data_IF_528059175484
#
_entry.id   IF_528059175484
#
_cell.length_a   1.000
_cell.length_b   1.000
_cell.length_c   1.000
_cell.angle_alpha   90.00
_cell.angle_beta   90.00
_cell.angle_gamma   90.00
#
_symmetry.space_group_name_H-M   'P 1'
#
loop_
_entity.id
_entity.type
_entity.pdbx_description
1 polymer ?
#
# COMPACT_ATOMS: atom_id res chain seq x y z
N UNK A 1 -4.14 -0.46 6.31
CA UNK A 1 -3.73 0.52 5.35
C UNK A 1 -3.59 0.01 3.95
N UNK A 2 -2.71 -1.02 4.18
CA UNK A 2 -2.37 -1.87 3.01
C UNK A 2 -3.20 -1.76 1.26
N UNK A 3 -4.60 -1.95 1.67
CA UNK A 3 -5.29 -2.25 1.19
C UNK A 3 -5.87 -0.99 0.26
N UNK A 4 -5.78 0.14 0.56
CA UNK A 4 -5.93 1.39 0.43
C UNK A 4 -4.88 1.65 -0.34
N UNK A 5 -3.69 2.04 0.12
CA UNK A 5 -2.40 1.88 -0.81
C UNK A 5 -2.16 1.55 -2.06
N UNK A 6 -2.61 -0.33 -1.99
CA UNK A 6 -2.15 -0.64 -3.16
C UNK A 6 -3.63 -0.27 -4.18
N UNK A 7 -4.86 -0.08 -4.16
CA UNK A 7 -5.41 0.78 -4.88
C UNK A 7 -5.27 1.77 -5.38
N UNK A 8 -4.63 3.08 -4.81
CA UNK A 8 -4.29 4.13 -4.84
C UNK A 8 -3.30 3.78 -5.97
N UNK A 9 -2.00 3.27 -5.88
CA UNK A 9 -1.31 2.68 -6.66
C UNK A 9 -1.45 2.12 -7.75
N UNK A 10 -2.39 1.35 -7.91
CA UNK A 10 -3.39 0.50 -9.56
C UNK A 10 -3.76 1.86 -10.08
N UNK A 11 -4.49 2.73 -9.39
CA UNK A 11 -4.84 3.64 -10.04
C UNK A 11 -4.02 4.54 -10.71
N UNK A 12 -2.87 4.62 -10.52
CA UNK A 12 -1.87 5.73 -10.84
C UNK A 12 -1.24 4.91 -12.17
N UNK A 13 -1.22 4.09 -11.99
CA UNK A 13 -1.05 2.42 -13.45
C UNK A 13 -1.84 2.62 -13.86
N UNK A 14 -3.16 3.01 -13.96
CA UNK A 14 -4.03 2.48 -14.86
C UNK A 14 -4.28 3.85 -15.88
N UNK A 15 -4.10 5.04 -14.93
CA UNK A 15 -3.87 6.11 -15.61
C UNK A 15 -2.69 6.64 -16.77
N UNK A 16 -1.79 6.04 -16.06
CA UNK A 16 -0.19 6.36 -17.42
C UNK A 16 -0.63 5.30 -18.36
N UNK A 17 -1.35 3.88 -18.26
CA UNK A 17 -1.27 3.07 -19.44
C UNK A 17 -2.65 3.98 -20.34
N UNK A 18 -3.58 4.20 -19.38
CA UNK A 18 -4.50 5.17 -20.41
C UNK A 18 -3.80 5.82 -21.07
N UNK A 19 -3.09 6.99 -20.77
CA UNK A 19 -2.30 7.77 -21.47
C UNK A 19 -1.34 7.60 -22.44
N UNK A 20 -1.01 6.23 -22.39
CA UNK A 20 -0.01 5.84 -23.76
C UNK A 20 -0.74 5.38 -24.14
N UNK A 21 -2.44 4.70 -24.64
CA UNK A 21 -2.98 4.04 -25.53
C UNK A 21 -3.13 2.84 -25.69
N UNK A 22 -2.56 2.25 -24.20
CA UNK A 22 -3.47 0.82 -23.99
C UNK A 22 -2.67 0.04 -24.51
N UNK A 23 -1.54 -0.65 -25.55
CA UNK A 23 -0.59 -1.61 -26.04
C UNK A 23 -0.03 -2.02 -25.12
N UNK A 24 0.98 -1.71 -24.05
CA UNK A 24 2.16 -2.32 -23.89
C UNK A 24 2.20 -2.30 -22.14
N UNK A 25 2.39 -2.97 -21.29
CA UNK A 25 2.40 -2.92 -19.94
C UNK A 25 4.01 -2.51 -19.50
N UNK A 26 5.12 -2.76 -20.68
CA UNK A 26 6.60 -2.33 -20.36
C UNK A 26 6.79 -1.25 -20.10
N UNK A 27 7.71 -0.89 -19.25
CA UNK A 27 7.57 1.01 -18.86
C UNK A 27 8.32 1.40 -20.34
N UNK A 28 9.06 0.77 -21.02
CA UNK A 28 9.88 1.62 -22.04
C UNK A 28 8.52 1.94 -23.43
N UNK A 29 7.84 1.08 -23.21
CA UNK A 29 7.14 1.37 -24.20
C UNK A 29 5.80 2.31 -23.98
N UNK A 30 5.17 2.40 -22.64
CA UNK A 30 4.75 3.29 -21.89
C UNK A 30 5.73 4.84 -21.99
N UNK A 31 6.25 4.86 -22.39
CA UNK A 31 7.52 5.81 -22.18
C UNK A 31 7.59 6.30 -23.83
N UNK A 32 7.35 5.50 -24.91
CA UNK A 32 7.66 5.72 -26.06
C UNK A 32 6.53 5.86 -26.40
N UNK A 33 5.26 5.37 -26.25
CA UNK A 33 3.62 6.15 -26.11
C UNK A 33 3.52 6.93 -25.59
N UNK A 34 4.01 7.57 -24.32
CA UNK A 34 3.56 9.24 -23.93
C UNK A 34 4.19 10.17 -24.94
N UNK A 35 5.47 9.74 -25.44
CA UNK A 35 6.13 10.76 -26.51
C UNK A 35 5.37 10.71 -27.78
N UNK A 36 5.22 10.12 -28.27
CA UNK A 36 3.97 9.33 -29.46
C UNK A 36 2.96 10.12 -29.82
N UNK A 37 2.54 9.89 -27.94
CA UNK A 37 1.28 11.17 -28.11
C UNK A 37 1.04 12.26 -27.68
N UNK A 38 2.36 13.32 -27.59
CA UNK A 38 2.80 14.20 -27.31
C UNK A 38 2.02 14.73 -25.21
N UNK A 39 1.79 13.31 -24.63
CA UNK A 39 1.03 13.52 -23.57
C UNK A 39 1.98 13.91 -22.49
N UNK A 40 3.34 14.05 -21.97
CA UNK A 40 4.65 14.37 -21.55
C UNK A 40 4.37 15.62 -20.52
N UNK A 41 3.84 16.51 -21.22
CA UNK A 41 3.30 17.65 -20.41
C UNK A 41 1.74 17.74 -19.74
N UNK A 42 0.98 16.54 -19.74
CA UNK A 42 -0.44 16.39 -19.86
C UNK A 42 -0.89 16.84 -18.18
N UNK A 43 -1.90 17.62 -17.84
CA UNK A 43 -2.10 17.30 -15.95
C UNK A 43 -2.21 15.94 -16.20
N UNK A 44 -2.86 15.48 -17.18
CA UNK A 44 -2.98 13.98 -16.79
C UNK A 44 -1.72 12.72 -16.18
N UNK A 45 -0.92 13.34 -16.64
CA UNK A 45 0.51 12.48 -16.16
C UNK A 45 0.62 13.08 -14.83
N UNK A 46 0.67 14.04 -14.48
CA UNK A 46 1.08 14.67 -13.50
C UNK A 46 0.67 13.97 -12.25
N UNK A 47 -1.32 13.76 -12.41
CA UNK A 47 -1.90 13.38 -11.58
C UNK A 47 -1.92 11.96 -11.52
N UNK A 48 -1.06 11.28 -12.32
CA UNK A 48 -0.59 9.78 -12.35
C UNK A 48 0.63 9.73 -11.47
N UNK A 49 1.41 10.84 -11.90
CA UNK A 49 2.89 10.60 -10.74
C UNK A 49 2.06 10.95 -9.30
N UNK A 50 1.73 11.74 -8.81
CA UNK A 50 1.10 11.54 -7.57
C UNK A 50 0.64 10.66 -7.02
N UNK A 51 -0.42 10.01 -7.67
CA UNK A 51 -0.89 8.73 -7.23
C UNK A 51 -0.39 8.04 -6.79
N UNK A 52 0.77 7.26 -7.86
CA UNK A 52 2.06 6.68 -7.68
C UNK A 52 2.83 6.88 -6.54
N UNK A 53 3.38 8.61 -6.51
CA UNK A 53 3.97 9.04 -5.20
C UNK A 53 3.51 8.65 -4.26
N UNK A 54 2.00 8.81 -3.70
CA UNK A 54 1.15 8.70 -2.69
C UNK A 54 1.31 7.32 -1.86
N UNK A 55 0.81 6.76 -3.02
CA UNK A 55 0.39 5.01 -2.91
C UNK A 55 1.85 3.95 -2.47
N UNK A 56 3.04 4.79 -3.08
CA UNK A 56 4.62 4.20 -2.26
C UNK A 56 4.66 4.83 -1.10
N UNK A 57 4.79 6.29 -0.92
CA UNK A 57 4.78 6.76 0.35
C UNK A 57 3.54 6.04 1.48
N UNK A 58 2.59 5.78 1.22
CA UNK A 58 2.09 4.85 2.02
C UNK A 58 2.36 4.08 2.37
N UNK A 59 3.52 3.34 1.72
CA UNK A 59 4.19 1.96 1.84
C UNK A 59 5.66 2.03 2.60
N UNK A 60 5.82 2.78 2.36
CA UNK A 60 7.23 3.42 3.09
C UNK A 60 7.31 4.40 4.14
N UNK A 61 6.14 4.68 4.73
CA UNK A 61 6.13 5.28 5.99
C UNK A 61 6.84 6.33 5.96
N UNK A 62 7.17 7.58 4.79
CA UNK A 62 7.71 8.70 5.31
C UNK A 62 7.17 9.49 5.89
N UNK A 63 7.49 10.70 6.84
CA UNK A 63 6.43 11.72 6.81
C UNK A 63 5.73 12.54 5.68
N UNK A 64 4.62 13.14 5.72
CA UNK A 64 3.52 13.06 6.52
C UNK A 64 2.44 11.45 6.67
N UNK A 65 3.28 10.69 5.84
CA UNK A 65 2.46 9.73 5.66
C UNK A 65 2.72 8.06 6.64
N UNK A 66 3.53 8.78 7.84
CA UNK A 66 3.65 7.60 8.90
C UNK A 66 2.51 7.28 10.02
N UNK A 67 1.72 8.14 9.61
CA UNK A 67 0.35 8.52 11.00
C UNK A 67 -0.28 6.70 11.15
N UNK A 68 -0.35 5.79 10.23
CA UNK A 68 -0.90 4.37 10.65
C UNK A 68 0.04 3.54 11.28
N UNK A 69 1.40 3.92 11.43
CA UNK A 69 2.58 2.95 11.57
C UNK A 69 2.45 2.39 12.82
N UNK A 70 2.21 3.65 14.05
CA UNK A 70 2.21 3.21 15.18
C UNK A 70 0.84 2.44 15.95
N UNK A 71 -0.35 2.94 15.10
CA UNK A 71 -1.26 2.62 15.50
C UNK A 71 -1.19 0.83 15.10
N UNK A 72 -0.53 0.35 13.92
CA UNK A 72 -0.12 -1.03 13.80
C UNK A 72 0.63 -2.03 14.70
N UNK A 73 1.63 -1.36 14.98
CA UNK A 73 2.80 -1.56 15.78
C UNK A 73 1.91 -1.71 17.50
N UNK A 74 1.16 -1.03 17.91
CA UNK A 74 0.53 -1.01 19.08
C UNK A 74 -0.24 -2.41 18.56
N UNK A 75 -1.79 -2.28 17.97
CA UNK A 75 -2.13 -3.68 18.01
C UNK A 75 -2.01 -5.01 17.16
N UNK A 76 -0.37 -5.14 17.11
CA UNK A 76 0.24 -5.82 17.32
C UNK A 76 0.59 -6.66 18.57
N UNK A 77 0.92 -5.96 19.61
CA UNK A 77 1.06 -6.04 20.98
C UNK A 77 0.04 -6.79 21.19
N UNK A 78 -0.87 -6.01 21.30
CA UNK A 78 -2.10 -6.89 21.94
C UNK A 78 -3.09 -8.05 21.40
N UNK A 79 -2.86 -8.22 20.04
CA UNK A 79 -3.49 -9.45 19.56
C UNK A 79 -2.70 -10.97 19.55
N UNK A 80 -1.10 -10.66 19.49
CA UNK A 80 -0.30 -11.51 19.83
C UNK A 80 -0.53 -11.90 21.07
N UNK A 81 -0.39 -11.62 22.14
CA UNK A 81 -1.12 -11.38 23.68
C UNK A 81 -2.28 -12.48 24.18
N UNK A 82 -2.94 -12.28 23.04
CA UNK A 82 -4.19 -13.60 23.54
C UNK A 82 -3.74 -14.69 23.22
N UNK A 83 -3.83 -15.15 22.69
CA UNK A 83 -3.37 -16.77 22.91
C UNK A 83 -2.62 -17.05 23.88
N UNK A 84 -1.30 -16.35 23.89
CA UNK A 84 -0.88 -16.42 25.00
C UNK A 84 -0.97 -16.30 26.74
N UNK A 85 -2.16 -15.36 26.48
CA UNK A 85 -2.68 -15.49 27.94
C UNK A 85 -3.80 -16.32 27.99
N UNK A 86 -4.52 -16.72 27.35
CA UNK A 86 -5.35 -17.29 26.90
C UNK A 86 -4.64 -19.09 26.90
N UNK A 87 -3.23 -19.65 26.82
CA UNK A 87 -2.75 -20.55 26.83
C UNK A 87 -2.07 -21.10 28.11
N UNK A 88 -1.99 -19.81 28.98
CA UNK A 88 -1.38 -19.57 30.32
C UNK A 88 -2.47 -19.69 31.23
N UNK A 89 -3.91 -18.86 30.93
CA UNK A 89 -4.94 -18.94 31.61
C UNK A 89 -5.42 -20.47 32.19
N UNK A 90 -5.12 -21.65 30.82
CA UNK A 90 -5.83 -22.66 30.25
C UNK A 90 -4.20 -23.78 31.36
N UNK A 91 -3.43 -23.25 31.11
CA UNK A 91 -2.79 -23.99 32.24
C UNK A 91 -2.72 -24.13 33.60
N UNK A 92 -3.06 -23.05 33.73
CA UNK A 92 -3.12 -22.67 35.24
C UNK A 92 -4.96 -23.01 36.04
N UNK A 93 -5.55 -23.46 35.02
CA UNK A 93 -6.92 -24.02 35.07
C UNK A 93 -6.82 -25.37 35.64
N UNK A 94 -6.02 -25.94 34.65
CA UNK A 94 -5.72 -27.29 34.28
C UNK A 94 -4.45 -27.56 35.64
N UNK A 95 -3.82 -27.16 36.25
CA UNK A 95 -3.18 -27.20 37.48
C UNK A 95 -3.75 -27.06 38.58
N UNK A 96 -5.28 -26.32 38.66
CA UNK A 96 -6.30 -25.76 39.88
C UNK A 96 -7.12 -27.35 39.77
N UNK A 97 -6.85 -28.27 39.18
CA UNK A 97 -7.60 -29.56 39.17
C UNK A 97 -7.07 -30.45 39.93
N UNK A 98 -6.88 -31.03 41.23
CA UNK A 98 -6.52 -31.95 42.10
C UNK A 98 -5.97 -33.25 41.82
#
# INVERSE_FOLDING_TARGET
MGGASSSILVHGFSWLYGSSGGGEIELQEIVNGLINTQMYNSPGISIALIFITVGLGFKLSPAPFHQWTPDVYEGVWFVRQIPTSISISEVFGFCKTP
#
